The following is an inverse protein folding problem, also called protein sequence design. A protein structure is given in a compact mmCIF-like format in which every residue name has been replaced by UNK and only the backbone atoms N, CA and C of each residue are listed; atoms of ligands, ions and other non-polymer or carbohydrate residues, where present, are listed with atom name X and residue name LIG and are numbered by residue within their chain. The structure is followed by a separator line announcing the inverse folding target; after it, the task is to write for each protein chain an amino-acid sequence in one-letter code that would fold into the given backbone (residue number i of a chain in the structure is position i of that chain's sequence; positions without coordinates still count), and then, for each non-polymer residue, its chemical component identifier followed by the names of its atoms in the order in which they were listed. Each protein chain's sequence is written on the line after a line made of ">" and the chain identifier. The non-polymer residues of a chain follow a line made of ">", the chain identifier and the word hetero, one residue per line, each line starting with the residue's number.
data_IF_907560767111
#
_entry.id   IF_907560767111
#
_cell.length_a   1.000
_cell.length_b   1.000
_cell.length_c   1.000
_cell.angle_alpha   90.00
_cell.angle_beta   90.00
_cell.angle_gamma   90.00
#
_symmetry.space_group_name_H-M   'P 1'
#
loop_
_entity.id
_entity.type
_entity.pdbx_description
1 polymer ?
#
# COMPACT_ATOMS: atom_id res chain seq x y z
N UNK A 1 -0.66 3.46 -12.67
CA UNK A 1 -1.98 3.16 -12.17
C UNK A 1 -2.63 4.46 -11.56
N UNK A 2 -2.78 5.51 -12.26
CA UNK A 2 -3.03 6.72 -12.17
C UNK A 2 -4.13 6.62 -11.24
N UNK A 3 -5.37 5.92 -11.09
CA UNK A 3 -6.72 5.08 -10.46
C UNK A 3 -6.58 5.20 -8.68
N UNK A 4 -5.60 5.54 -8.48
CA UNK A 4 -5.86 5.27 -6.81
C UNK A 4 -5.67 6.48 -6.32
N UNK A 5 -4.44 7.20 -6.52
CA UNK A 5 -4.20 8.50 -6.28
C UNK A 5 -5.38 9.34 -6.69
N UNK A 6 -6.05 9.51 -7.46
CA UNK A 6 -7.24 10.00 -7.78
C UNK A 6 -8.49 9.58 -7.27
N UNK A 7 -8.64 8.25 -7.06
CA UNK A 7 -9.53 8.03 -5.96
C UNK A 7 -9.40 8.74 -4.20
N UNK A 8 -8.24 8.51 -3.62
CA UNK A 8 -7.75 8.65 -2.47
C UNK A 8 -7.62 10.20 -2.39
N UNK A 9 -7.45 11.51 -3.36
CA UNK A 9 -7.97 12.73 -3.41
C UNK A 9 -9.31 13.01 -3.04
N UNK A 10 -10.28 12.15 -4.25
CA UNK A 10 -11.34 12.13 -4.23
C UNK A 10 -12.38 12.02 -2.73
N UNK A 11 -11.46 10.99 -1.86
CA UNK A 11 -12.09 10.64 -0.52
C UNK A 11 -11.46 11.66 0.55
N UNK A 12 -10.55 12.47 0.32
CA UNK A 12 -10.07 13.16 1.67
C UNK A 12 -11.51 14.62 1.61
N UNK A 13 -11.80 14.71 0.30
CA UNK A 13 -13.13 16.32 0.02
C UNK A 13 -14.40 15.26 0.94
N UNK A 14 -14.50 14.14 1.14
CA UNK A 14 -15.85 13.30 1.53
C UNK A 14 -15.87 13.73 2.90
N UNK A 15 -16.95 14.03 3.39
CA UNK A 15 -17.87 13.67 5.02
C UNK A 15 -17.05 11.90 5.11
N UNK A 16 -16.54 11.83 6.46
CA UNK A 16 -16.43 10.89 6.97
C UNK A 16 -17.53 10.13 7.63
N UNK A 17 -17.74 9.21 7.30
CA UNK A 17 -18.75 8.05 7.53
C UNK A 17 -20.01 7.99 6.89
N UNK A 18 -20.29 9.08 5.78
CA UNK A 18 -21.57 9.71 5.01
C UNK A 18 -21.14 7.97 4.55
N UNK A 19 -22.58 7.30 3.43
CA UNK A 19 -22.98 6.52 2.82
C UNK A 19 -21.73 6.40 1.14
N UNK A 20 -21.35 7.85 1.07
CA UNK A 20 -20.89 8.49 -0.29
C UNK A 20 -18.96 7.97 0.31
N UNK A 21 -18.42 8.10 1.21
CA UNK A 21 -17.87 8.24 1.97
C UNK A 21 -17.24 6.84 2.21
N UNK A 22 -18.07 5.49 3.13
CA UNK A 22 -17.85 4.17 2.60
C UNK A 22 -17.93 3.83 1.25
N UNK A 23 -18.62 3.90 0.38
CA UNK A 23 -18.93 3.81 -1.37
C UNK A 23 -17.14 4.02 -1.91
N UNK A 24 -16.61 4.94 -1.39
CA UNK A 24 -15.38 5.52 -2.01
C UNK A 24 -14.18 4.64 -1.50
N UNK A 25 -13.81 4.46 -0.07
CA UNK A 25 -12.96 3.88 0.70
C UNK A 25 -13.09 2.12 0.31
N UNK A 26 -14.54 1.59 0.07
CA UNK A 26 -14.63 0.24 0.08
C UNK A 26 -14.08 -0.21 -1.90
N UNK A 27 -13.99 1.33 -3.06
CA UNK A 27 -13.20 0.97 -4.44
C UNK A 27 -11.74 0.99 -4.05
N UNK A 28 -11.22 1.88 -2.90
CA UNK A 28 -9.95 2.39 -2.55
C UNK A 28 -9.28 0.53 -2.15
N UNK A 29 -10.37 0.25 -0.99
CA UNK A 29 -9.85 -1.20 -0.66
C UNK A 29 -9.66 -1.96 -1.70
N UNK A 30 -10.38 -2.43 -2.17
CA UNK A 30 -10.53 -3.52 -3.62
C UNK A 30 -9.48 -2.97 -4.27
N UNK A 31 -8.87 -2.26 -4.90
CA UNK A 31 -7.78 -1.42 -5.85
C UNK A 31 -6.29 -2.22 -4.56
N UNK A 32 -6.07 -1.74 -3.52
CA UNK A 32 -4.83 -2.11 -2.73
C UNK A 32 -5.06 -3.88 -2.87
N UNK A 33 -6.24 -4.35 -2.25
CA UNK A 33 -6.59 -5.99 -2.55
C UNK A 33 -5.74 -6.51 -4.04
N UNK A 34 -6.07 -5.79 -4.77
CA UNK A 34 -5.80 -6.12 -6.05
C UNK A 34 -4.24 -6.13 -6.68
N UNK A 35 -3.81 -5.02 -5.77
CA UNK A 35 -2.07 -4.83 -5.74
C UNK A 35 -1.15 -5.93 -5.51
N UNK A 36 -1.68 -5.65 -4.05
CA UNK A 36 -0.97 -6.79 -3.06
C UNK A 36 -1.17 -8.17 -3.61
N UNK A 37 -2.26 -8.66 -4.06
CA UNK A 37 -2.35 -10.31 -5.25
C UNK A 37 -1.73 -10.26 -6.12
N UNK A 38 -1.59 -9.28 -6.96
CA UNK A 38 -0.86 -9.09 -8.47
C UNK A 38 0.79 -9.18 -7.58
N UNK A 39 1.68 -8.25 -6.63
CA UNK A 39 2.36 -8.65 -5.78
C UNK A 39 3.24 -10.19 -5.42
N UNK A 40 1.82 -10.73 -5.17
CA UNK A 40 1.96 -11.81 -4.76
C UNK A 40 2.13 -13.08 -5.42
N UNK A 41 1.26 -12.58 -6.79
CA UNK A 41 1.22 -13.76 -7.14
C UNK A 41 2.50 -13.74 -8.01
N UNK A 42 3.26 -12.32 -8.65
CA UNK A 42 4.29 -12.38 -9.33
C UNK A 42 5.51 -13.02 -8.64
N UNK A 43 5.56 -13.00 -7.30
CA UNK A 43 6.65 -13.18 -6.61
C UNK A 43 6.46 -15.11 -6.59
N UNK A 44 5.42 -15.74 -6.40
CA UNK A 44 4.91 -16.95 -6.26
C UNK A 44 5.45 -17.81 -7.35
N UNK A 45 4.75 -17.09 -9.11
CA UNK A 45 5.39 -17.29 -10.12
C UNK A 45 7.04 -17.41 -10.56
N UNK A 46 7.23 -16.27 -10.22
CA UNK A 46 8.71 -16.67 -10.26
C UNK A 46 9.94 -17.29 -9.50
N UNK A 47 9.50 -17.57 -8.32
CA UNK A 47 9.97 -18.53 -7.33
C UNK A 47 9.72 -20.31 -7.83
N UNK A 48 8.28 -20.19 -8.13
CA UNK A 48 7.94 -21.16 -8.92
C UNK A 48 8.82 -21.92 -10.65
N UNK A 49 8.41 -20.71 -11.15
CA UNK A 49 9.49 -21.24 -12.47
C UNK A 49 11.17 -21.39 -11.94
N UNK A 50 11.24 -20.67 -10.76
CA UNK A 50 12.91 -21.19 -10.14
C UNK A 50 13.07 -22.59 -10.40
N UNK A 51 12.35 -22.67 -9.37
CA UNK A 51 12.26 -24.00 -8.50
C UNK A 51 11.99 -25.43 -9.95
N UNK A 52 10.94 -25.18 -10.75
CA UNK A 52 11.11 -25.95 -11.82
C UNK A 52 12.28 -26.03 -12.52
N UNK A 53 12.96 -25.35 -12.56
CA UNK A 53 13.99 -25.03 -14.21
C UNK A 53 14.98 -25.57 -13.42
N UNK A 54 15.62 -25.22 -12.35
CA UNK A 54 16.89 -25.26 -11.29
C UNK A 54 16.79 -26.75 -10.81
N UNK A 55 17.68 -27.21 -10.53
CA UNK A 55 17.98 -28.52 -9.84
C UNK A 55 18.35 -28.07 -8.76
N UNK A 56 19.63 -27.01 -8.42
CA UNK A 56 20.19 -26.18 -7.28
C UNK A 56 19.72 -24.78 -7.61
N UNK A 57 19.65 -23.72 -6.20
CA UNK A 57 19.63 -22.86 -6.67
C UNK A 57 20.42 -21.91 -5.10
N UNK A 58 21.34 -21.37 -5.73
CA UNK A 58 22.31 -20.51 -4.68
C UNK A 58 21.73 -19.50 -3.95
N UNK A 59 22.14 -18.60 -3.16
CA UNK A 59 21.25 -17.76 -2.67
C UNK A 59 21.95 -16.63 -2.18
N UNK A 60 22.84 -15.62 -2.92
CA UNK A 60 23.56 -14.55 -2.25
C UNK A 60 22.98 -13.77 -1.42
N UNK A 61 23.15 -13.16 -0.47
CA UNK A 61 22.80 -12.07 0.38
C UNK A 61 23.20 -10.73 -0.71
N UNK A 62 22.85 -10.48 -1.53
CA UNK A 62 23.79 -9.37 -2.37
C UNK A 62 22.67 -7.89 -1.00
N UNK A 63 23.16 -7.02 -1.15
CA UNK A 63 22.74 -5.56 -0.31
C UNK A 63 22.21 -4.68 -1.72
N UNK A 64 21.11 -5.07 -2.09
CA UNK A 64 20.47 -4.08 -2.87
C UNK A 64 19.71 -3.26 -2.03
N UNK A 65 20.20 -1.71 -1.69
CA UNK A 65 19.52 -0.97 -1.36
C UNK A 65 18.44 -0.27 -2.35
N UNK A 66 17.60 -0.09 -1.88
CA UNK A 66 15.82 0.09 -2.54
C UNK A 66 16.10 1.00 -3.75
N UNK A 67 16.82 0.61 -4.60
CA UNK A 67 16.84 1.51 -6.04
C UNK A 67 15.45 1.05 -6.90
N UNK A 68 14.52 0.44 -6.33
CA UNK A 68 12.99 0.04 -7.09
C UNK A 68 12.97 2.00 -7.50
N UNK A 69 12.89 2.30 -8.65
CA UNK A 69 12.88 3.40 -9.34
C UNK A 69 11.51 3.36 -9.38
N UNK A 70 10.91 4.45 -8.38
CA UNK A 70 9.56 5.16 -8.61
C UNK A 70 9.43 5.72 -10.02
N UNK A 71 8.49 5.32 -11.25
CA UNK A 71 8.50 5.69 -12.45
C UNK A 71 7.70 6.87 -12.13
N UNK A 72 8.31 7.76 -11.86
CA UNK A 72 8.13 9.45 -12.07
C UNK A 72 7.74 9.60 -13.92
N UNK A 73 6.76 9.14 -14.17
CA UNK A 73 6.56 9.79 -15.63
C UNK A 73 5.75 11.33 -15.20
N UNK A 74 6.24 12.57 -15.87
CA UNK A 74 5.96 13.77 -15.54
C UNK A 74 7.08 14.72 -14.50
N UNK A 75 7.61 15.56 -14.93
CA UNK A 75 8.01 16.96 -15.32
C UNK A 75 8.43 17.70 -13.81
N UNK A 76 9.63 18.13 -13.89
CA UNK A 76 10.46 19.50 -13.21
C UNK A 76 10.78 18.91 -11.81
N UNK A 77 12.43 20.14 -12.08
CA UNK A 77 13.57 19.42 -11.13
C UNK A 77 12.98 20.36 -10.01
N UNK A 78 13.59 19.80 -8.83
CA UNK A 78 13.29 20.99 -7.28
C UNK A 78 13.05 20.42 -6.06
N UNK A 79 14.24 20.60 -5.27
CA UNK A 79 14.30 20.43 -3.98
C UNK A 79 13.86 19.32 -3.20
N UNK A 80 14.80 18.50 -2.97
CA UNK A 80 14.61 17.18 -2.29
C UNK A 80 13.96 17.55 -0.87
N UNK A 81 12.87 16.74 -0.45
CA UNK A 81 13.07 16.57 1.34
C UNK A 81 12.06 14.96 1.20
N UNK A 82 13.04 13.86 1.16
CA UNK A 82 12.89 12.31 1.90
C UNK A 82 12.11 12.91 3.34
N UNK A 83 11.07 11.69 2.71
CA UNK A 83 10.12 11.22 3.71
C UNK A 83 10.61 10.47 4.57
N UNK A 84 11.61 10.11 5.22
CA UNK A 84 12.12 9.47 6.19
C UNK A 84 10.58 8.71 6.83
N UNK A 85 10.08 7.32 6.49
CA UNK A 85 9.14 6.55 7.32
C UNK A 85 10.08 6.33 8.50
N UNK A 86 9.87 6.74 9.67
CA UNK A 86 10.35 6.24 11.23
C UNK A 86 9.20 4.97 11.05
N UNK A 87 10.20 3.95 10.57
CA UNK A 87 8.78 2.52 11.24
C UNK A 87 8.61 2.59 13.16
N UNK A 88 8.07 2.94 13.68
CA UNK A 88 7.79 2.55 15.13
C UNK A 88 6.99 1.73 15.16
N UNK A 89 7.49 0.35 15.50
CA UNK A 89 7.49 -0.66 15.81
C UNK A 89 5.64 -0.91 16.39
N UNK A 90 4.60 -1.10 16.14
CA UNK A 90 3.22 -1.45 17.04
C UNK A 90 3.24 -2.52 17.82
N UNK A 91 3.22 -1.45 18.98
CA UNK A 91 3.02 -2.31 20.15
C UNK A 91 1.81 -1.08 21.00
N UNK A 92 0.40 -1.94 21.51
CA UNK A 92 -0.35 -1.40 22.84
C UNK A 92 -1.72 -1.26 22.17
N UNK A 93 -2.75 -2.01 22.38
CA UNK A 93 -4.16 -1.78 22.30
C UNK A 93 -4.28 -0.85 22.76
N UNK A 94 -5.56 0.12 22.48
CA UNK A 94 -5.94 0.48 23.04
C UNK A 94 -7.81 0.65 22.23
N UNK A 95 -8.64 -0.10 23.20
CA UNK A 95 -9.92 0.18 22.76
C UNK A 95 -10.12 1.52 23.11
N UNK A 96 -10.73 1.86 22.69
CA UNK A 96 -11.61 3.37 22.70
C UNK A 96 -12.76 3.54 22.94
N UNK A 97 -13.57 3.22 24.06
CA UNK A 97 -14.90 2.82 24.63
C UNK A 97 -15.58 4.12 23.89
N UNK A 98 -17.13 3.22 23.06
CA UNK A 98 -17.89 3.92 22.62
C UNK A 98 -18.80 5.10 23.64
N UNK A 99 -18.96 6.39 23.48
CA UNK A 99 -20.03 6.62 23.79
C UNK A 99 -21.75 6.59 23.63
N UNK A 100 -21.76 5.72 24.30
CA UNK A 100 -23.45 5.99 24.05
C UNK A 100 -23.79 7.04 24.50
N UNK A 101 -25.01 7.81 23.57
CA UNK A 101 -25.22 8.73 23.14
C UNK A 101 -26.59 8.53 23.95
N UNK A 102 -27.06 9.31 24.79
CA UNK A 102 -28.15 8.93 25.62
C UNK A 102 -29.19 9.76 24.53
N UNK A 103 -30.00 9.06 24.01
CA UNK A 103 -31.32 10.08 23.68
C UNK A 103 -32.40 9.74 25.23
N UNK A 104 -32.89 11.25 25.49
CA UNK A 104 -33.86 11.80 26.32
C UNK A 104 -33.27 13.30 26.92
#
# INVERSE_FOLDING_TARGET
>A
MPKLAKLERQLAGKKKWSSNWRKAKAKITKLHSKIAHIRKDLVHKASNDISKNHAVVFVEDLAVEASCARINACGEEGSGAGFVTSLKPASRKQESAMPHLGMD
#
